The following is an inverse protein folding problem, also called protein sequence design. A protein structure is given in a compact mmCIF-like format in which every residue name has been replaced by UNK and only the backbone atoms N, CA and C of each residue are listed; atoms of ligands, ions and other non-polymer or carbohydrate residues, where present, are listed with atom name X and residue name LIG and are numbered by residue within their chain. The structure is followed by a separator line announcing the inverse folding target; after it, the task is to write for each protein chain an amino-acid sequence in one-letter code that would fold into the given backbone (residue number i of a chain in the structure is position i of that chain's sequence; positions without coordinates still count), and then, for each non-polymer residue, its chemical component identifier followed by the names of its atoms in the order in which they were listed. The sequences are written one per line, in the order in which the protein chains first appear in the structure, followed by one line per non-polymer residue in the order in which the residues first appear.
data_IF_528539000683
#
_entry.id   IF_528539000683
#
_cell.length_a   1.000
_cell.length_b   1.000
_cell.length_c   1.000
_cell.angle_alpha   90.00
_cell.angle_beta   90.00
_cell.angle_gamma   90.00
#
_symmetry.space_group_name_H-M   'P 1'
#
loop_
_entity.id
_entity.type
_entity.pdbx_description
1 polymer ?
#
# COMPACT_ATOMS: atom_id res chain seq x y z
N UNK A 1 18.78 9.05 3.16
CA UNK A 1 17.59 9.78 3.31
C UNK A 1 16.44 9.30 3.21
N UNK A 2 15.45 10.58 3.87
CA UNK A 2 14.26 9.86 3.70
C UNK A 2 13.48 9.83 2.23
N UNK A 3 12.59 8.94 1.94
CA UNK A 3 11.71 8.76 0.78
C UNK A 3 11.22 10.50 0.64
N UNK A 4 11.63 10.93 -0.70
CA UNK A 4 10.96 12.40 -1.04
C UNK A 4 10.11 12.40 -1.63
N UNK A 5 8.77 13.11 -1.69
CA UNK A 5 7.17 12.87 -2.41
C UNK A 5 7.26 13.11 -3.81
N UNK A 6 8.34 13.36 -4.23
CA UNK A 6 8.07 13.54 -5.49
C UNK A 6 8.88 12.64 -6.35
N UNK A 7 9.96 12.00 -5.79
CA UNK A 7 10.29 10.75 -5.78
C UNK A 7 9.29 9.45 -6.14
N UNK A 8 8.16 9.27 -4.74
CA UNK A 8 7.66 8.18 -4.51
C UNK A 8 6.44 8.52 -5.72
N UNK A 9 5.67 9.94 -5.65
CA UNK A 9 4.97 10.30 -6.47
C UNK A 9 5.47 9.88 -8.33
N UNK A 10 6.47 9.65 -8.54
CA UNK A 10 6.83 9.19 -10.09
C UNK A 10 6.74 8.14 -10.01
N UNK A 11 7.35 7.41 -9.02
CA UNK A 11 7.71 5.92 -8.95
C UNK A 11 6.15 5.23 -9.19
N UNK A 12 5.17 6.13 -8.42
CA UNK A 12 3.76 5.38 -8.17
C UNK A 12 3.34 5.86 -9.75
N UNK A 13 3.48 6.89 -10.33
CA UNK A 13 2.81 7.36 -11.66
C UNK A 13 3.29 6.33 -12.45
N UNK A 14 4.35 5.99 -12.58
CA UNK A 14 5.64 4.55 -13.21
C UNK A 14 4.78 3.49 -13.20
N UNK A 15 4.42 2.81 -12.29
CA UNK A 15 3.23 1.94 -11.98
C UNK A 15 2.22 1.95 -12.55
N UNK A 16 1.80 2.79 -12.79
CA UNK A 16 0.07 3.06 -13.34
C UNK A 16 0.55 2.40 -14.97
N UNK A 17 1.59 3.34 -15.38
CA UNK A 17 1.74 3.26 -16.69
C UNK A 17 2.28 1.83 -17.21
N UNK A 18 2.97 0.81 -16.28
CA UNK A 18 3.07 -0.62 -16.89
C UNK A 18 1.60 -1.48 -16.51
N UNK A 19 0.66 -1.15 -15.68
CA UNK A 19 -0.81 -1.67 -15.56
C UNK A 19 -1.68 -1.26 -17.02
N UNK A 20 -1.59 -0.11 -17.97
CA UNK A 20 -2.25 0.84 -18.85
C UNK A 20 -2.58 -0.57 -19.79
N UNK A 21 -3.97 -1.00 -19.87
CA UNK A 21 -4.15 -1.65 -21.50
C UNK A 21 -5.14 -2.82 -20.94
N UNK A 22 -5.02 -3.17 -19.53
CA UNK A 22 -5.33 -4.30 -18.86
C UNK A 22 -6.51 -4.25 -17.90
N UNK A 23 -6.89 -2.72 -17.85
CA UNK A 23 -8.21 -2.97 -16.50
C UNK A 23 -8.37 -1.35 -16.58
N UNK A 24 -9.35 -0.74 -16.01
CA UNK A 24 -9.63 0.27 -15.37
C UNK A 24 -8.70 1.19 -14.81
N UNK A 25 -8.53 2.40 -15.10
CA UNK A 25 -7.89 3.41 -14.25
C UNK A 25 -7.42 3.32 -13.02
N UNK A 26 -8.81 3.17 -12.39
CA UNK A 26 -9.73 3.22 -11.26
C UNK A 26 -8.87 1.85 -10.64
N UNK A 27 -8.60 0.82 -11.01
CA UNK A 27 -8.13 -0.36 -10.06
C UNK A 27 -6.77 -0.67 -9.96
N UNK A 28 -6.16 0.29 -10.60
CA UNK A 28 -4.82 0.32 -10.81
C UNK A 28 -4.32 0.71 -9.39
N UNK A 29 -4.84 1.67 -8.54
CA UNK A 29 -4.61 2.24 -6.88
C UNK A 29 -4.62 0.54 -6.04
N UNK A 30 -5.24 0.08 -6.43
CA UNK A 30 -5.60 -1.57 -5.28
C UNK A 30 -4.15 -2.35 -5.72
N UNK A 31 -3.20 -2.48 -6.85
CA UNK A 31 -2.29 -2.86 -7.09
C UNK A 31 -1.50 -2.49 -6.59
N UNK A 32 -1.21 -1.08 -6.78
CA UNK A 32 -0.23 -0.07 -6.92
C UNK A 32 0.17 0.13 -5.31
N UNK A 33 -1.12 0.18 -4.28
CA UNK A 33 -0.93 -0.06 -2.99
C UNK A 33 -0.54 -1.11 -2.32
N UNK A 34 -1.27 -2.05 -3.01
CA UNK A 34 -0.63 -3.26 -2.18
C UNK A 34 0.71 -3.25 -2.20
N UNK A 35 1.43 -3.17 -3.49
CA UNK A 35 2.89 -2.71 -3.61
C UNK A 35 3.61 -2.25 -2.69
N UNK A 36 3.17 -1.04 -2.77
CA UNK A 36 3.82 0.13 -1.59
C UNK A 36 3.77 -0.44 -0.35
N UNK A 37 2.78 -0.67 -0.09
CA UNK A 37 2.29 -1.16 1.61
C UNK A 37 3.41 -2.40 1.48
N UNK A 38 3.62 -3.53 1.07
CA UNK A 38 4.04 -4.57 1.38
C UNK A 38 5.58 -3.89 0.71
N UNK A 39 6.30 -3.27 0.65
CA UNK A 39 7.57 -2.10 0.58
C UNK A 39 7.70 -1.79 1.85
N UNK A 40 6.67 -1.09 2.54
CA UNK A 40 6.70 -0.04 3.32
C UNK A 40 6.88 -0.86 4.66
N UNK A 41 6.10 -1.81 4.55
CA UNK A 41 5.90 -3.05 5.73
C UNK A 41 7.31 -3.41 6.02
N UNK A 42 7.64 -4.41 4.90
CA UNK A 42 8.80 -4.60 4.83
C UNK A 42 9.83 -3.68 5.26
N UNK A 43 10.44 -2.61 5.32
CA UNK A 43 11.31 -1.85 5.02
C UNK A 43 11.57 -1.50 6.69
N UNK A 44 9.87 -1.37 7.59
CA UNK A 44 9.78 -0.87 8.23
C UNK A 44 9.83 -1.83 9.22
N UNK A 45 9.42 -3.42 9.37
CA UNK A 45 8.84 -3.95 10.49
C UNK A 45 9.72 -5.44 10.25
N UNK A 46 10.46 -6.17 9.14
CA UNK A 46 10.91 -6.94 9.13
C UNK A 46 11.69 -7.48 9.55
N UNK A 47 11.48 -8.93 10.30
CA UNK A 47 12.44 -9.37 11.03
C UNK A 47 12.47 -8.54 12.42
N UNK A 48 11.84 -8.21 12.80
CA UNK A 48 11.69 -7.02 14.31
C UNK A 48 10.38 -8.02 14.96
N UNK A 49 11.13 -8.44 15.71
CA UNK A 49 10.29 -9.33 16.92
C UNK A 49 8.52 -8.62 17.69
N UNK A 50 8.36 -9.59 18.10
CA UNK A 50 6.74 -9.71 18.87
C UNK A 50 5.81 -8.26 19.13
N UNK A 51 6.96 -7.21 19.98
CA UNK A 51 6.53 -6.00 19.80
C UNK A 51 5.72 -4.61 18.93
N UNK A 52 6.17 -5.38 17.45
CA UNK A 52 5.80 -4.54 16.26
C UNK A 52 4.20 -5.08 15.94
N UNK A 53 3.75 -3.85 15.83
CA UNK A 53 1.93 -3.96 15.17
C UNK A 53 1.61 -4.93 13.74
N UNK A 54 2.79 -5.22 13.32
CA UNK A 54 2.99 -5.98 11.95
C UNK A 54 3.76 -6.47 11.84
N UNK A 55 3.38 -7.98 11.88
CA UNK A 55 4.60 -9.15 11.69
C UNK A 55 4.83 -9.23 10.28
N UNK A 56 5.97 -9.39 9.61
CA UNK A 56 6.70 -9.02 8.48
C UNK A 56 8.38 -10.05 8.29
N UNK A 57 8.38 -11.43 7.91
CA UNK A 57 9.04 -11.96 7.82
C UNK A 57 9.64 -12.21 6.65
N UNK A 58 10.61 -12.62 6.02
CA UNK A 58 10.99 -13.33 4.68
C UNK A 58 10.84 -15.07 5.20
N UNK A 59 11.19 -15.47 3.97
CA UNK A 59 11.28 -17.29 3.82
C UNK A 59 12.02 -17.52 4.54
N UNK A 60 13.27 -17.38 4.48
CA UNK A 60 14.26 -17.96 5.72
C UNK A 60 13.84 -18.21 7.47
N UNK A 61 12.99 -16.65 7.81
CA UNK A 61 12.57 -16.46 9.19
C UNK A 61 11.52 -17.53 9.17
N UNK A 62 10.55 -17.81 8.24
CA UNK A 62 9.36 -18.56 8.29
C UNK A 62 9.72 -19.94 9.38
N UNK A 63 8.98 -20.14 10.11
CA UNK A 63 9.00 -21.35 11.04
C UNK A 63 7.75 -22.20 11.12
N UNK A 64 7.20 -22.03 9.66
CA UNK A 64 6.58 -23.69 9.20
C UNK A 64 8.13 -24.76 9.15
N UNK A 65 7.39 -25.96 10.41
CA UNK A 65 7.76 -27.01 10.32
C UNK A 65 8.26 -27.89 9.28
N UNK A 66 7.44 -27.64 7.88
CA UNK A 66 7.59 -28.04 6.59
C UNK A 66 8.29 -27.08 5.49
N UNK A 67 9.64 -27.48 5.41
CA UNK A 67 10.49 -26.52 4.69
C UNK A 67 10.13 -26.15 3.34
N UNK A 68 9.12 -26.63 2.67
CA UNK A 68 8.55 -26.79 1.49
C UNK A 68 7.30 -26.04 1.33
N UNK A 69 6.86 -25.75 2.15
CA UNK A 69 5.99 -25.45 3.01
C UNK A 69 5.94 -23.52 3.44
N UNK A 70 7.13 -23.36 3.42
CA UNK A 70 7.90 -21.59 4.19
C UNK A 70 7.87 -20.85 3.09
N UNK A 71 6.66 -20.11 3.50
CA UNK A 71 6.51 -18.79 2.57
C UNK A 71 6.81 -17.07 3.42
N UNK A 72 7.73 -16.83 2.49
CA UNK A 72 7.53 -15.20 3.58
C UNK A 72 6.53 -14.52 3.09
N UNK A 73 6.41 -13.23 4.08
CA UNK A 73 5.58 -12.37 3.83
C UNK A 73 6.13 -10.96 4.01
N UNK A 74 7.14 -11.08 3.28
CA UNK A 74 8.21 -9.32 2.67
C UNK A 74 8.21 -9.27 1.46
N UNK A 75 8.87 -7.99 0.76
CA UNK A 75 8.76 -7.46 -0.15
C UNK A 75 9.73 -8.27 -1.14
N UNK A 76 11.00 -8.65 -0.54
CA UNK A 76 11.86 -9.42 -0.52
C UNK A 76 12.02 -10.73 -1.21
N UNK A 77 10.73 -11.24 -0.90
CA UNK A 77 9.98 -12.64 -1.53
C UNK A 77 9.63 -12.33 -2.44
N UNK A 78 8.84 -10.44 -2.50
CA UNK A 78 8.52 -10.49 -4.69
C UNK A 78 10.02 -10.60 -5.55
N UNK A 79 10.57 -9.86 -4.67
CA UNK A 79 11.95 -10.09 -5.19
C UNK A 79 12.85 -10.90 -6.06
N UNK A 80 12.30 -11.92 -5.08
CA UNK A 80 12.84 -13.44 -5.36
C UNK A 80 12.07 -14.23 -6.42
N UNK A 81 11.17 -13.69 -6.52
CA UNK A 81 10.15 -14.11 -7.89
C UNK A 81 10.64 -13.53 -9.18
N UNK A 82 11.00 -12.44 -9.46
CA UNK A 82 11.31 -11.83 -10.47
C UNK A 82 12.23 -12.52 -11.41
N UNK A 83 11.80 -12.54 -12.49
CA UNK A 83 12.49 -13.60 -13.86
C UNK A 83 11.84 -15.29 -13.68
N UNK A 84 10.85 -15.59 -12.27
CA UNK A 84 10.22 -16.77 -12.90
C UNK A 84 9.12 -16.93 -13.43
N UNK A 85 8.66 -18.14 -13.98
CA UNK A 85 7.23 -18.23 -14.11
C UNK A 85 5.79 -18.02 -13.06
N UNK A 86 4.80 -17.82 -13.35
CA UNK A 86 3.97 -17.79 -12.16
C UNK A 86 4.18 -17.00 -11.55
N UNK A 87 5.05 -16.08 -11.51
CA UNK A 87 5.26 -14.53 -10.70
C UNK A 87 3.81 -14.36 -9.97
N UNK A 88 2.48 -13.80 -10.83
CA UNK A 88 1.36 -13.61 -9.74
C UNK A 88 0.85 -14.22 -8.74
N UNK A 89 0.68 -15.49 -8.91
CA UNK A 89 0.83 -17.09 -7.95
C UNK A 89 1.51 -16.58 -6.73
N UNK A 90 2.74 -16.41 -7.00
CA UNK A 90 3.86 -16.72 -6.08
C UNK A 90 3.19 -15.21 -5.02
N UNK A 91 3.13 -13.78 -6.15
CA UNK A 91 2.69 -12.76 -5.08
C UNK A 91 1.63 -13.15 -4.56
N UNK A 92 0.46 -13.10 -5.13
CA UNK A 92 -0.97 -13.71 -4.25
C UNK A 92 -0.43 -14.45 -3.01
N UNK A 93 0.11 -15.54 -2.84
CA UNK A 93 0.71 -16.59 -1.94
C UNK A 93 1.17 -15.47 -0.78
N UNK A 94 2.31 -14.79 -0.96
CA UNK A 94 2.64 -14.13 0.03
C UNK A 94 1.99 -13.26 0.33
N UNK A 95 1.13 -12.16 -0.02
CA UNK A 95 0.01 -11.25 -0.16
C UNK A 95 -0.91 -11.97 1.37
N UNK A 96 -1.41 -13.10 1.04
CA UNK A 96 -2.08 -13.90 1.69
C UNK A 96 -1.44 -14.53 3.39
N UNK A 97 0.07 -14.98 2.69
CA UNK A 97 0.91 -15.33 4.28
C UNK A 97 1.11 -13.67 5.08
N UNK A 98 0.86 -12.78 4.59
CA UNK A 98 1.13 -11.40 5.22
C UNK A 98 -0.14 -10.86 6.43
N UNK A 99 -1.77 -11.28 5.45
CA UNK A 99 -2.93 -11.21 6.02
C UNK A 99 -3.11 -12.25 6.75
N UNK A 100 -2.42 -13.73 6.83
CA UNK A 100 -3.14 -14.56 7.98
C UNK A 100 -2.14 -13.99 8.81
N UNK A 101 -0.41 -13.59 8.76
CA UNK A 101 0.01 -13.57 10.24
C UNK A 101 -0.72 -12.11 10.89
N UNK A 102 -1.45 -11.21 10.29
CA UNK A 102 -2.18 -10.22 10.77
C UNK A 102 -3.37 -10.09 10.36
N UNK A 103 -4.10 -10.45 11.40
CA UNK A 103 -5.88 -10.58 10.95
C UNK A 103 -6.33 -9.23 10.71
N UNK A 104 -5.43 -8.09 10.91
CA UNK A 104 -6.62 -6.70 10.76
C UNK A 104 -6.23 -6.60 9.10
N UNK A 105 -5.48 -7.09 8.50
CA UNK A 105 -5.29 -6.97 7.35
C UNK A 105 -5.59 -7.74 6.58
N UNK A 106 -6.35 -8.64 7.19
CA UNK A 106 -7.17 -9.42 5.92
C UNK A 106 -8.43 -8.98 4.77
N UNK A 107 -8.70 -8.94 4.19
CA UNK A 107 -9.63 -8.33 3.59
C UNK A 107 -9.38 -6.81 3.30
N UNK A 108 -8.39 -6.46 3.52
CA UNK A 108 -7.53 -5.16 3.34
C UNK A 108 -6.49 -4.87 1.92
N UNK A 109 -5.26 -6.03 2.09
CA UNK A 109 -4.68 -6.30 1.47
C UNK A 109 -4.65 -6.88 0.15
N UNK A 110 -5.40 -8.29 0.32
CA UNK A 110 -5.49 -9.84 -0.23
C UNK A 110 -6.82 -8.91 -1.03
N UNK A 111 -6.86 -7.98 -1.42
CA UNK A 111 -8.13 -7.37 -3.03
C UNK A 111 -7.69 -7.47 -3.62
N UNK A 112 -6.44 -7.12 -4.01
CA UNK A 112 -5.82 -7.15 -5.79
C UNK A 112 -5.00 -8.60 -5.69
N UNK A 113 -5.63 -9.05 -7.01
CA UNK A 113 -5.14 -10.17 -7.54
C UNK A 113 -4.17 -10.19 -8.79
N UNK A 114 -3.16 -10.53 -8.22
CA UNK A 114 -1.72 -10.48 -9.05
C UNK A 114 -2.04 -11.65 -10.11
N UNK A 115 -2.50 -12.56 -9.71
CA UNK A 115 -2.77 -14.09 -11.19
C UNK A 115 -3.75 -13.55 -11.62
N UNK A 116 -4.61 -12.31 -11.88
CA UNK A 116 -5.74 -12.40 -12.42
C UNK A 116 -5.16 -11.87 -14.27
N UNK A 117 -5.28 -12.99 -15.18
CA UNK A 117 -4.92 -13.00 -16.42
C UNK A 117 -5.73 -11.85 -17.21
N UNK A 118 -7.09 -11.33 -16.97
CA UNK A 118 -8.00 -10.88 -17.48
C UNK A 118 -7.76 -9.51 -17.52
N UNK A 119 -7.44 -9.00 -15.66
CA UNK A 119 -6.26 -7.54 -15.83
C UNK A 119 -4.58 -7.45 -16.25
N UNK A 120 -3.97 -8.65 -15.93
CA UNK A 120 -2.49 -8.21 -16.04
C UNK A 120 -2.20 -8.95 -17.61
N UNK A 121 -3.01 -9.70 -17.97
CA UNK A 121 -2.64 -10.62 -19.52
C UNK A 121 -2.47 -11.72 -18.86
N UNK A 122 -1.61 -12.84 -19.74
CA UNK A 122 -1.13 -14.50 -19.24
C UNK A 122 0.23 -14.61 -19.68
N UNK A 123 0.85 -15.39 -19.25
CA UNK A 123 1.91 -16.25 -19.08
C UNK A 123 3.18 -15.07 -19.43
N UNK A 124 4.27 -15.03 -20.02
CA UNK A 124 5.31 -14.37 -20.08
C UNK A 124 5.10 -12.62 -20.02
N UNK A 125 3.78 -12.27 -20.79
CA UNK A 125 3.33 -11.07 -20.68
C UNK A 125 3.12 -10.65 -19.03
N UNK A 126 2.58 -11.33 -18.93
CA UNK A 126 2.14 -11.42 -16.90
C UNK A 126 2.92 -11.16 -16.21
N UNK A 127 4.14 -12.14 -16.71
CA UNK A 127 5.49 -12.39 -15.49
C UNK A 127 6.21 -11.15 -15.74
N UNK A 128 6.69 -10.66 -17.17
CA UNK A 128 7.40 -9.42 -17.46
C UNK A 128 6.66 -8.40 -16.79
N UNK A 129 5.61 -8.24 -16.77
CA UNK A 129 4.44 -6.89 -16.24
C UNK A 129 5.12 -6.72 -14.45
N UNK A 130 4.71 -7.69 -14.00
CA UNK A 130 5.19 -7.99 -12.47
C UNK A 130 6.37 -7.74 -11.98
N UNK A 131 7.36 -8.40 -13.22
CA UNK A 131 8.75 -7.81 -12.67
C UNK A 131 9.47 -6.47 -12.56
N UNK A 132 8.58 -5.92 -14.03
CA UNK A 132 8.60 -4.35 -14.05
C UNK A 132 7.97 -3.78 -13.10
N UNK A 133 7.09 -4.16 -12.37
CA UNK A 133 6.22 -3.50 -11.31
C UNK A 133 7.22 -3.61 -9.87
N UNK A 134 7.86 -5.07 -9.53
CA UNK A 134 9.14 -5.20 -8.44
C UNK A 134 9.26 -4.08 -8.52
N UNK A 135 10.39 -3.53 -9.68
CA UNK A 135 11.65 -3.38 -10.28
C UNK A 135 11.73 -2.27 -9.99
N UNK A 136 10.48 -1.40 -10.08
CA UNK A 136 9.87 -0.12 -9.61
C UNK A 136 10.16 0.05 -8.05
N UNK A 137 9.39 -0.72 -7.44
CA UNK A 137 8.92 -0.40 -6.03
C UNK A 137 10.73 -1.09 -5.03
N UNK A 138 12.11 -1.63 -5.85
CA UNK A 138 12.94 -2.10 -5.60
C UNK A 138 14.01 -0.66 -5.82
N UNK A 139 14.16 0.46 -6.41
CA UNK A 139 14.54 1.43 -6.44
C UNK A 139 15.09 1.91 -5.26
N UNK A 140 16.42 2.34 -4.99
CA UNK A 140 16.55 3.18 -3.88
C UNK A 140 16.11 4.45 -3.40
N UNK A 141 15.56 5.38 -4.18
CA UNK A 141 14.68 6.38 -4.01
C UNK A 141 13.54 6.04 -2.93
N UNK A 142 13.05 4.52 -2.92
CA UNK A 142 12.14 4.00 -2.35
C UNK A 142 12.30 3.03 -1.57
N UNK A 143 13.42 3.99 -0.12
CA UNK A 143 13.68 3.19 1.09
C UNK A 143 12.76 3.92 2.01
N UNK A 144 12.14 3.22 2.42
CA UNK A 144 11.09 3.44 3.71
C UNK A 144 11.80 3.52 4.90
N UNK A 145 12.92 2.27 5.18
CA UNK A 145 14.21 2.13 6.21
C UNK A 145 14.48 3.47 7.41
N UNK A 146 14.28 4.42 6.73
CA UNK A 146 15.09 5.91 7.30
C UNK A 146 14.05 6.87 7.41
N UNK A 147 12.60 6.74 6.86
CA UNK A 147 11.02 7.78 7.42
C UNK A 147 10.77 7.45 8.93
N UNK A 148 10.92 8.78 9.77
CA UNK A 148 10.49 8.66 10.94
C UNK A 148 9.15 8.27 11.09
N UNK A 149 8.57 7.30 11.71
CA UNK A 149 7.44 7.10 11.80
C UNK A 149 6.67 8.07 12.29
N UNK A 150 7.10 9.06 12.79
CA UNK A 150 5.85 10.25 13.41
C UNK A 150 6.12 11.45 12.05
N UNK A 151 4.88 11.51 11.73
CA UNK A 151 4.22 12.56 11.07
C UNK A 151 4.40 12.79 9.59
N UNK A 152 4.92 11.48 8.92
CA UNK A 152 4.90 11.41 7.20
C UNK A 152 3.53 10.11 7.20
N UNK A 153 2.63 10.57 6.50
CA UNK A 153 1.23 9.10 6.45
C UNK A 153 1.67 9.54 4.57
N UNK A 154 2.81 8.25 4.90
CA UNK A 154 3.42 8.07 3.25
C UNK A 154 2.50 7.40 2.70
N UNK A 155 1.46 6.58 2.98
CA UNK A 155 0.77 5.45 1.73
C UNK A 155 -0.74 6.62 2.02
N UNK A 156 -1.31 7.58 3.05
CA UNK A 156 -2.16 8.20 2.26
C UNK A 156 -1.58 9.51 1.76
N UNK A 157 -0.79 10.03 1.61
CA UNK A 157 -0.05 10.74 0.25
C UNK A 157 0.06 10.17 -1.02
N UNK A 158 0.36 8.77 -0.93
CA UNK A 158 0.20 8.38 -2.33
C UNK A 158 -0.95 7.89 -2.61
N UNK A 159 -2.24 7.28 -1.85
CA UNK A 159 -3.57 7.20 -2.30
C UNK A 159 -4.17 8.76 -2.91
N UNK A 160 -4.32 9.55 -2.13
CA UNK A 160 -4.48 11.46 -2.59
C UNK A 160 -3.79 11.38 -3.76
N UNK A 161 -2.22 11.03 -4.09
CA UNK A 161 -1.68 11.65 -5.25
C UNK A 161 -2.67 10.82 -6.46
N UNK A 162 -2.55 9.10 -6.32
CA UNK A 162 -2.89 8.22 -6.73
C UNK A 162 -4.90 8.76 -7.59
N UNK A 163 -5.55 9.02 -6.36
CA UNK A 163 -6.80 9.86 -7.00
C UNK A 163 -7.08 10.97 -7.25
N UNK A 164 -6.17 11.82 -6.98
CA UNK A 164 -6.26 12.71 -8.11
C UNK A 164 -6.07 12.66 -9.16
N UNK A 165 -4.53 12.17 -9.76
CA UNK A 165 -4.19 11.63 -10.79
C UNK A 165 -5.69 11.08 -11.87
N UNK A 166 -6.18 10.06 -11.59
CA UNK A 166 -7.13 8.85 -11.92
C UNK A 166 -8.71 9.71 -11.63
N UNK A 167 -8.99 11.09 -11.31
CA UNK A 167 -9.87 12.39 -11.16
C UNK A 167 -9.62 12.75 -12.54
N UNK A 168 -8.42 13.30 -13.25
CA UNK A 168 -7.96 13.86 -13.72
C UNK A 168 -8.14 12.86 -15.16
N UNK A 169 -7.77 11.55 -15.31
CA UNK A 169 -7.58 11.07 -16.49
C UNK A 169 -9.20 10.54 -16.72
N UNK A 170 -10.30 10.37 -16.07
CA UNK A 170 -11.42 10.09 -15.95
C UNK A 170 -12.38 11.18 -16.21
N UNK A 171 -11.99 12.43 -16.40
CA UNK A 171 -12.77 13.36 -16.61
C UNK A 171 -13.96 13.91 -15.61
N UNK A 172 -13.74 12.91 -14.45
CA UNK A 172 -14.42 13.12 -13.33
C UNK A 172 -14.40 14.25 -12.58
N UNK A 173 -15.84 15.09 -11.43
CA UNK A 173 -14.88 15.71 -10.38
C UNK A 173 -14.19 15.21 -9.79
N UNK A 174 -12.95 15.87 -9.26
CA UNK A 174 -11.94 15.76 -7.92
C UNK A 174 -12.78 15.41 -7.02
N UNK A 175 -13.67 16.49 -6.31
CA UNK A 175 -14.43 15.75 -5.23
C UNK A 175 -15.38 14.47 -4.92
N UNK A 176 -15.56 13.75 -5.92
CA UNK A 176 -16.59 12.49 -5.88
C UNK A 176 -15.41 11.56 -5.80
N UNK A 177 -14.17 11.60 -5.63
CA UNK A 177 -13.20 10.49 -5.26
C UNK A 177 -12.30 10.35 -3.77
N UNK A 178 -12.07 11.74 -3.33
CA UNK A 178 -11.67 11.70 -2.06
C UNK A 178 -11.74 13.79 -1.48
N UNK A 179 -11.91 13.72 -0.46
CA UNK A 179 -11.59 15.18 0.31
C UNK A 179 -9.62 15.56 0.35
N UNK A 180 -9.43 16.72 0.02
CA UNK A 180 -8.36 16.66 -0.08
C UNK A 180 -7.39 17.30 1.39
N UNK A 181 -6.29 16.73 2.02
CA UNK A 181 -5.53 16.79 3.12
C UNK A 181 -5.87 18.04 3.69
N UNK A 182 -5.93 19.49 3.04
CA UNK A 182 -6.25 20.59 3.26
C UNK A 182 -7.20 20.92 3.92
N UNK A 183 -8.04 20.56 2.97
CA UNK A 183 -9.75 20.36 3.50
C UNK A 183 -10.19 19.65 5.00
N UNK A 184 -9.36 18.17 5.03
CA UNK A 184 -9.52 17.81 6.32
C UNK A 184 -9.06 18.18 7.28
N UNK A 185 -7.90 18.91 7.16
CA UNK A 185 -7.17 19.46 7.85
C UNK A 185 -8.22 20.66 8.82
N UNK A 186 -8.71 21.61 7.76
CA UNK A 186 -9.54 22.48 8.57
C UNK A 186 -10.97 21.96 8.68
N UNK A 187 -11.28 20.80 8.47
CA UNK A 187 -12.24 20.49 9.18
C UNK A 187 -12.14 20.15 10.22
N UNK A 188 -11.08 19.70 10.40
CA UNK A 188 -10.75 19.10 12.12
C UNK A 188 -10.49 20.07 12.84
N UNK A 189 -10.28 20.95 12.72
CA UNK A 189 -9.87 22.47 13.48
C UNK A 189 -11.35 22.88 13.71
N UNK A 190 -12.17 23.13 12.39
CA UNK A 190 -13.02 23.89 12.85
C UNK A 190 -14.32 22.92 13.97
N UNK A 191 -14.21 21.50 13.51
CA UNK A 191 -14.49 20.81 14.54
C UNK A 191 -14.01 21.38 16.06
N UNK A 192 -13.07 21.23 16.01
CA UNK A 192 -12.58 21.69 17.61
C UNK A 192 -12.32 20.72 18.18
N UNK A 193 -11.40 19.76 17.87
CA UNK A 193 -11.20 18.54 18.54
C UNK A 193 -10.07 18.73 19.47
N UNK A 194 -9.29 19.55 19.03
CA UNK A 194 -8.12 19.79 20.36
C UNK A 194 -8.08 20.91 21.17
N UNK A 195 -10.03 20.88 21.81
CA UNK A 195 -10.62 21.05 22.80
C UNK A 195 -11.13 20.46 23.55
N UNK A 196 -11.37 19.15 22.95
CA UNK A 196 -12.06 18.08 23.89
C UNK A 196 -10.74 17.92 24.66
N UNK A 197 -11.47 17.84 25.89
CA UNK A 197 -10.89 16.83 26.87
C UNK A 197 -11.68 15.83 27.96
N UNK A 198 -12.27 15.14 26.77
CA UNK A 198 -12.91 13.79 27.48
C UNK A 198 -12.47 12.79 26.15
N UNK A 199 -11.62 11.81 27.20
CA UNK A 199 -10.66 10.96 26.58
C UNK A 199 -11.80 9.54 26.39
N UNK A 200 -12.68 9.72 26.42
CA UNK A 200 -14.20 8.54 25.98
C UNK A 200 -14.44 9.14 24.76
N UNK A 201 -14.56 10.60 24.32
CA UNK A 201 -14.95 11.19 23.08
C UNK A 201 -14.71 10.25 21.87
N UNK A 202 -16.18 10.19 21.06
CA UNK A 202 -15.21 9.23 20.01
C UNK A 202 -15.73 10.60 18.75
N UNK A 203 -15.04 9.70 17.30
CA UNK A 203 -15.34 10.80 16.07
C UNK A 203 -15.74 9.64 15.30
N UNK A 204 -16.93 10.07 14.53
CA UNK A 204 -17.56 9.44 13.57
C UNK A 204 -17.58 10.12 12.18
N UNK A 205 -17.00 9.32 10.89
CA UNK A 205 -17.59 9.93 9.42
C UNK A 205 -18.35 8.85 8.83
N UNK A 206 -19.30 9.40 8.96
CA UNK A 206 -20.47 8.47 8.00
C UNK A 206 -20.25 7.88 6.30
N UNK A 207 -19.15 9.20 5.94
CA UNK A 207 -18.82 8.62 4.53
C UNK A 207 -17.20 9.04 4.35
N UNK A 208 -16.57 7.84 5.11
CA UNK A 208 -15.46 8.09 6.15
C UNK A 208 -14.27 7.82 4.50
N UNK A 209 -14.63 7.31 3.43
CA UNK A 209 -13.93 6.48 2.24
C UNK A 209 -12.45 6.02 2.32
N UNK A 210 -11.40 7.05 2.01
CA UNK A 210 -10.38 6.59 2.97
C UNK A 210 -9.78 6.72 3.95
N UNK A 211 -10.62 7.39 5.16
CA UNK A 211 -10.19 7.44 6.66
C UNK A 211 -9.55 8.72 6.41
N UNK A 212 -9.05 9.58 5.61
CA UNK A 212 -8.38 10.67 5.74
C UNK A 212 -8.61 11.75 6.29
N UNK A 213 -10.01 12.43 6.67
CA UNK A 213 -10.79 12.84 7.74
C UNK A 213 -10.23 12.49 9.09
N UNK A 214 -10.71 10.77 9.33
CA UNK A 214 -10.32 10.81 10.52
C UNK A 214 -9.12 10.94 11.07
N UNK A 215 -7.78 10.50 10.20
CA UNK A 215 -6.70 10.46 10.74
C UNK A 215 -6.09 11.70 10.90
N UNK A 216 -6.77 13.00 10.45
CA UNK A 216 -6.64 14.49 10.95
C UNK A 216 -7.39 14.66 11.73
N UNK A 217 -8.03 14.00 12.07
CA UNK A 217 -8.88 14.69 13.65
C UNK A 217 -8.12 13.89 14.50
N UNK A 218 -7.18 13.02 14.38
CA UNK A 218 -6.34 12.07 15.21
C UNK A 218 -5.32 12.98 15.66
N UNK A 219 -4.71 13.79 14.56
CA UNK A 219 -3.85 14.40 14.46
C UNK A 219 -3.90 16.23 15.44
N UNK A 220 -5.30 16.31 15.54
CA UNK A 220 -5.73 17.91 15.83
C UNK A 220 -5.89 17.28 17.41
N UNK A 221 -6.19 16.43 17.84
CA UNK A 221 -6.75 15.84 19.26
C UNK A 221 -5.26 15.98 20.09
#
# INVERSE_FOLDING_TARGET
MAVKKTQLYASLWASCDKLRGGMDSSEYKDYILTLLFMKYVTDKFKNKGAYEDIKVFDKAHDKDPDPEKRTGCSFDDFIALKGKKNIGEGMDKIIARLADENTDLKGVIDIAHFNDEKKLGSGKEMDDKLTDLISIFQRPELDFSRNKAEGDDIIGDAYEFLMRKFATESGKSKGQFYTPAEVSRILANVVGISHCTDASATVCDPACGSGSLLIRAIDAA
#
